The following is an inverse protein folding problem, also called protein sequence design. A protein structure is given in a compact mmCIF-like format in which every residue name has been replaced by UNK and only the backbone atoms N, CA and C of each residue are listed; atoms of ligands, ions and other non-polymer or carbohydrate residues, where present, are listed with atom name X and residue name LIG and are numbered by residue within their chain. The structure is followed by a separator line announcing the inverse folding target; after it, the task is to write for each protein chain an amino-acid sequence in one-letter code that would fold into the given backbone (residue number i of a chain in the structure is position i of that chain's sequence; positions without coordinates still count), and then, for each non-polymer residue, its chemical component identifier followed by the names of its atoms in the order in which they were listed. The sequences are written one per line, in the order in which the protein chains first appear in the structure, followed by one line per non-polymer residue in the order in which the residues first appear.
data_IF_155289041819
#
_entry.id   IF_155289041819
#
_cell.length_a   1.000
_cell.length_b   1.000
_cell.length_c   1.000
_cell.angle_alpha   90.00
_cell.angle_beta   90.00
_cell.angle_gamma   90.00
#
_symmetry.space_group_name_H-M   'P 1'
#
loop_
_entity.id
_entity.type
_entity.pdbx_description
1 polymer ?
#
# COMPACT_ATOMS: atom_id res chain seq x y z
N UNK A 1 -15.80 3.91 2.63
CA UNK A 1 -14.74 4.71 2.12
C UNK A 1 -13.21 4.66 2.73
N UNK A 2 -13.31 4.64 3.76
CA UNK A 2 -11.91 3.99 4.41
C UNK A 2 -10.87 2.80 4.24
N UNK A 3 -11.57 1.89 3.35
CA UNK A 3 -10.85 0.31 2.99
C UNK A 3 -10.67 1.01 1.59
N UNK A 4 -10.98 1.77 0.57
CA UNK A 4 -10.50 2.19 -0.31
C UNK A 4 -8.65 2.45 -0.22
N UNK A 5 -8.90 4.09 0.65
CA UNK A 5 -7.48 4.18 0.91
C UNK A 5 -6.21 3.47 1.26
N UNK A 6 -6.79 2.42 2.42
CA UNK A 6 -5.63 1.45 2.58
C UNK A 6 -5.49 0.10 1.07
N UNK A 7 -6.55 -0.02 0.36
CA UNK A 7 -6.51 -0.85 -0.69
C UNK A 7 -5.28 0.02 -2.09
N UNK A 8 -5.09 1.53 -1.62
CA UNK A 8 -4.92 2.20 -2.31
C UNK A 8 -3.45 2.21 -1.77
N UNK A 9 -2.92 2.64 -1.38
CA UNK A 9 -1.64 2.26 -0.28
C UNK A 9 -0.99 0.92 -0.27
N UNK A 10 -1.46 -0.31 -0.32
CA UNK A 10 -1.37 -1.49 -0.57
C UNK A 10 -0.98 -1.40 -2.31
N UNK A 11 -1.74 -0.78 -2.92
CA UNK A 11 -1.86 -1.16 -4.69
C UNK A 11 -0.57 -0.26 -5.20
N UNK A 12 -0.50 1.11 -4.40
CA UNK A 12 0.42 2.53 -4.86
C UNK A 12 2.19 1.82 -5.45
N UNK A 13 2.89 1.08 -4.44
CA UNK A 13 3.79 0.51 -5.02
C UNK A 13 4.33 -0.22 -5.91
N UNK A 14 3.03 -1.31 -6.40
CA UNK A 14 3.02 -1.97 -7.38
C UNK A 14 2.85 -0.98 -8.46
N UNK A 15 2.33 -0.01 -8.71
CA UNK A 15 2.20 0.88 -9.59
C UNK A 15 3.60 1.60 -10.18
N UNK A 16 3.51 2.26 -8.64
CA UNK A 16 5.09 3.37 -9.05
C UNK A 16 5.98 2.70 -9.36
N UNK A 17 6.49 1.26 -8.77
CA UNK A 17 7.93 0.44 -8.69
C UNK A 17 7.89 -0.33 -9.99
N UNK A 18 6.84 -0.35 -10.92
CA UNK A 18 6.78 -0.93 -12.61
C UNK A 18 7.62 -0.32 -13.49
N UNK A 19 7.04 1.47 -12.98
CA UNK A 19 7.14 2.30 -14.39
C UNK A 19 8.36 3.31 -14.39
N UNK A 20 9.96 2.89 -14.50
CA UNK A 20 11.00 3.96 -13.64
C UNK A 20 10.82 5.22 -14.46
N UNK A 21 10.17 5.34 -15.25
CA UNK A 21 9.98 6.75 -16.03
C UNK A 21 8.84 7.64 -15.07
N UNK A 22 7.88 6.55 -14.69
CA UNK A 22 7.00 7.19 -13.56
C UNK A 22 7.47 7.91 -12.51
N UNK A 23 8.67 6.71 -11.80
CA UNK A 23 9.42 7.21 -10.78
C UNK A 23 10.66 8.10 -11.08
N UNK A 24 10.98 8.03 -12.26
CA UNK A 24 11.94 9.93 -12.50
C UNK A 24 10.90 11.00 -12.49
N UNK A 25 10.00 10.96 -13.28
CA UNK A 25 8.94 12.23 -13.88
C UNK A 25 9.07 12.92 -12.07
N UNK A 26 8.13 11.98 -10.76
CA UNK A 26 7.86 12.33 -9.63
C UNK A 26 9.42 13.03 -9.12
N UNK A 27 10.60 12.76 -9.32
CA UNK A 27 11.72 13.03 -8.59
C UNK A 27 12.22 14.07 -9.21
N UNK A 28 12.03 13.85 -10.67
CA UNK A 28 12.21 15.87 -11.63
C UNK A 28 11.18 16.83 -10.91
N UNK A 29 9.54 16.08 -10.67
CA UNK A 29 8.98 17.54 -10.48
C UNK A 29 8.85 17.44 -9.13
N UNK A 30 9.86 16.49 -8.32
CA UNK A 30 9.86 16.71 -7.00
C UNK A 30 11.25 17.74 -6.72
N UNK A 31 12.14 18.08 -7.34
CA UNK A 31 13.51 18.27 -7.86
C UNK A 31 12.81 20.20 -8.27
N UNK A 32 11.73 20.35 -9.01
CA UNK A 32 11.22 21.52 -9.57
C UNK A 32 9.99 22.18 -9.27
N UNK A 33 9.63 21.27 -8.38
CA UNK A 33 8.55 21.72 -7.32
C UNK A 33 8.71 22.58 -6.44
N UNK A 34 8.56 24.14 -5.95
CA UNK A 34 9.08 24.96 -4.90
C UNK A 34 8.76 24.47 -3.42
N UNK A 35 9.85 24.33 -3.29
CA UNK A 35 10.79 23.88 -2.04
C UNK A 35 10.14 24.71 -1.16
N UNK A 36 9.58 24.52 0.01
CA UNK A 36 9.25 25.73 0.95
C UNK A 36 10.76 26.42 1.17
N UNK A 37 10.76 27.77 1.34
CA UNK A 37 12.27 28.37 1.46
C UNK A 37 12.24 28.55 3.33
N UNK A 38 13.22 27.94 3.85
CA UNK A 38 13.48 28.16 5.33
C UNK A 38 14.23 29.08 5.28
N UNK A 39 13.67 29.90 6.06
CA UNK A 39 14.25 31.47 6.48
C UNK A 39 14.90 31.15 7.86
N UNK A 40 15.84 32.26 7.86
CA UNK A 40 16.51 32.22 9.18
C UNK A 40 15.40 33.29 10.42
N UNK A 41 14.29 33.96 9.37
CA UNK A 41 13.32 34.28 10.38
C UNK A 41 12.32 33.92 10.91
N UNK A 42 12.13 32.71 10.51
CA UNK A 42 10.95 31.29 10.81
C UNK A 42 11.55 30.83 12.37
N UNK A 43 9.93 30.86 13.09
CA UNK A 43 9.71 30.37 13.96
C UNK A 43 10.33 28.78 13.94
N UNK A 44 11.06 28.01 14.74
CA UNK A 44 11.52 26.88 15.36
C UNK A 44 10.79 25.58 14.78
N UNK A 45 9.44 26.11 15.06
CA UNK A 45 8.05 25.31 14.90
C UNK A 45 7.61 25.04 13.43
N UNK A 46 7.77 26.44 12.46
CA UNK A 46 7.65 26.62 11.25
C UNK A 46 8.98 26.29 10.68
N UNK A 47 10.25 26.05 10.87
CA UNK A 47 10.76 25.40 10.50
C UNK A 47 11.27 24.20 10.23
N UNK A 48 10.40 23.26 11.19
CA UNK A 48 10.19 21.86 11.52
C UNK A 48 9.94 21.20 10.68
N UNK A 49 8.39 22.18 10.50
CA UNK A 49 6.83 21.90 9.41
C UNK A 49 7.45 21.81 8.56
N UNK A 50 8.24 23.13 7.93
CA UNK A 50 8.61 23.10 6.30
C UNK A 50 9.96 22.38 5.91
N UNK A 51 10.56 22.19 6.98
CA UNK A 51 11.85 20.71 6.58
C UNK A 51 10.98 19.35 6.72
N UNK A 52 9.96 19.21 7.33
CA UNK A 52 9.04 18.07 7.46
C UNK A 52 8.69 17.66 5.73
N UNK A 53 8.00 18.58 5.15
CA UNK A 53 6.93 19.06 4.30
C UNK A 53 7.76 18.56 2.80
N UNK A 54 9.30 19.68 2.75
CA UNK A 54 10.07 19.21 1.99
C UNK A 54 10.45 18.05 1.71
N UNK A 55 10.88 16.95 2.94
CA UNK A 55 11.26 15.58 2.91
C UNK A 55 9.89 14.52 3.02
N UNK A 56 8.94 14.99 2.69
CA UNK A 56 7.75 14.27 2.86
C UNK A 56 7.97 13.36 1.58
N UNK A 57 7.47 13.88 0.36
CA UNK A 57 7.58 12.96 -0.50
C UNK A 57 8.69 11.88 -0.84
N UNK A 58 9.73 12.51 -0.81
CA UNK A 58 11.13 11.59 -0.75
C UNK A 58 11.14 10.41 0.57
N UNK A 59 10.66 10.92 1.55
CA UNK A 59 10.19 9.75 2.42
C UNK A 59 9.34 8.71 2.49
N UNK A 60 7.75 9.52 1.62
CA UNK A 60 7.05 8.18 1.20
C UNK A 60 7.62 7.33 0.35
N UNK A 61 8.30 7.59 -0.90
CA UNK A 61 9.11 6.98 -1.67
C UNK A 61 10.14 5.91 -0.97
N UNK A 62 10.86 6.67 -0.34
CA UNK A 62 12.02 5.44 0.19
C UNK A 62 11.26 4.36 1.31
N UNK A 63 10.00 4.39 1.99
CA UNK A 63 8.97 4.04 2.97
C UNK A 63 8.50 3.26 2.07
N UNK A 64 7.49 3.25 0.66
CA UNK A 64 6.47 2.44 0.36
C UNK A 64 6.39 1.30 0.49
N UNK A 65 7.64 0.52 0.52
CA UNK A 65 7.53 -1.32 1.11
C UNK A 65 6.82 -1.21 2.36
N UNK A 66 7.45 -0.49 3.59
CA UNK A 66 7.17 -0.68 4.83
C UNK A 66 5.44 -0.19 5.03
N UNK A 67 5.10 0.97 4.20
CA UNK A 67 3.67 1.09 4.15
C UNK A 67 2.47 0.03 3.36
N UNK A 68 3.50 -0.13 2.65
CA UNK A 68 2.79 -1.78 2.37
C UNK A 68 2.13 -2.80 3.10
N UNK A 69 3.47 -3.34 3.78
CA UNK A 69 3.25 -4.15 4.65
C UNK A 69 1.92 -3.70 5.75
N UNK A 70 2.36 -2.25 6.36
CA UNK A 70 1.35 -1.72 7.25
C UNK A 70 0.17 -1.55 6.92
N UNK A 71 -0.14 -1.61 5.94
CA UNK A 71 -1.70 -1.55 5.19
C UNK A 71 -2.16 -2.71 5.15
N UNK A 72 -1.34 -3.90 4.41
CA UNK A 72 -1.73 -5.16 4.68
C UNK A 72 -2.12 -5.69 6.29
N UNK A 73 -1.13 -5.00 7.14
CA UNK A 73 -1.55 -5.59 8.10
C UNK A 73 -3.02 -5.08 8.99
N UNK A 74 -3.07 -3.83 8.81
CA UNK A 74 -4.59 -3.12 8.82
C UNK A 74 -5.64 -3.63 8.44
N UNK A 75 -5.99 -3.67 6.99
CA UNK A 75 -6.43 -4.33 6.00
C UNK A 75 -6.40 -5.82 6.43
N UNK A 76 -5.82 -6.81 6.90
CA UNK A 76 -6.05 -8.02 7.44
C UNK A 76 -7.14 -7.75 8.98
N UNK A 77 -6.29 -7.01 10.00
CA UNK A 77 -7.09 -6.47 11.33
C UNK A 77 -8.75 -6.26 10.82
N UNK A 78 -9.32 -5.37 10.04
CA UNK A 78 -10.12 -5.39 9.54
C UNK A 78 -11.45 -5.95 8.96
N UNK A 79 -10.59 -7.14 7.73
CA UNK A 79 -11.41 -7.63 7.14
C UNK A 79 -11.68 -9.36 8.21
N UNK A 80 -10.89 -9.43 9.33
CA UNK A 80 -10.87 -10.29 10.50
C UNK A 80 -11.90 -9.75 11.46
N UNK A 81 -12.23 -8.62 11.41
CA UNK A 81 -13.11 -8.28 12.10
C UNK A 81 -14.71 -8.23 11.50
N UNK A 82 -14.56 -8.73 10.49
CA UNK A 82 -15.72 -8.74 9.07
C UNK A 82 -16.12 -9.83 9.16
N UNK A 83 -14.80 -10.33 9.32
CA UNK A 83 -14.89 -12.54 8.69
C UNK A 83 -14.43 -12.89 9.57
N UNK A 84 -14.70 -13.09 11.09
CA UNK A 84 -13.82 -13.55 12.09
C UNK A 84 -13.30 -14.72 11.73
N UNK A 85 -12.07 -15.17 11.86
CA UNK A 85 -11.51 -16.65 11.33
C UNK A 85 -11.41 -17.35 12.71
N UNK A 86 -12.11 -17.03 13.73
CA UNK A 86 -12.56 -17.86 14.82
C UNK A 86 -13.29 -17.29 15.56
N UNK A 87 -14.40 -18.31 16.61
CA UNK A 87 -14.98 -17.40 17.82
C UNK A 87 -14.04 -16.97 19.05
N UNK A 88 -14.78 -15.73 19.00
CA UNK A 88 -14.23 -14.95 20.06
C UNK A 88 -13.11 -13.99 19.75
N UNK A 89 -13.00 -13.59 18.05
CA UNK A 89 -12.18 -12.33 17.90
C UNK A 89 -11.03 -12.81 17.22
N UNK A 90 -10.06 -11.70 16.85
CA UNK A 90 -9.01 -11.42 16.53
C UNK A 90 -7.61 -12.03 17.72
N UNK A 91 -7.66 -11.58 19.21
CA UNK A 91 -6.86 -12.27 19.82
C UNK A 91 -6.88 -13.83 19.94
N UNK A 92 -8.09 -14.60 20.24
CA UNK A 92 -8.61 -16.11 20.31
C UNK A 92 -7.41 -16.78 18.78
N UNK A 93 -7.99 -16.30 17.55
CA UNK A 93 -6.78 -16.07 16.24
C UNK A 93 -5.69 -16.67 16.70
N UNK A 94 -4.80 -15.23 16.89
CA UNK A 94 -3.69 -15.30 17.56
C UNK A 94 -3.24 -16.12 18.71
N UNK A 95 -3.68 -16.90 19.53
CA UNK A 95 -3.92 -17.68 20.41
C UNK A 95 -3.96 -18.82 20.09
N UNK A 96 -5.11 -18.94 18.92
CA UNK A 96 -4.87 -20.72 18.61
C UNK A 96 -3.92 -21.10 17.63
N UNK A 97 -3.46 -19.80 16.64
CA UNK A 97 -2.27 -20.05 15.83
C UNK A 97 -0.75 -20.05 16.66
N UNK A 98 -1.09 -20.10 17.85
CA UNK A 98 0.34 -19.71 18.55
C UNK A 98 0.41 -21.62 19.12
N UNK A 99 -1.12 -21.90 19.60
CA UNK A 99 -1.56 -23.10 19.92
C UNK A 99 -1.06 -24.38 19.42
N UNK A 100 -1.72 -23.75 18.25
CA UNK A 100 -1.77 -24.86 16.91
C UNK A 100 -3.02 -25.58 16.65
N UNK A 101 -3.99 -24.69 17.33
CA UNK A 101 -5.03 -25.38 17.76
C UNK A 101 -6.02 -25.22 16.49
N UNK A 102 -5.53 -25.91 14.95
CA UNK A 102 -5.65 -25.56 13.42
C UNK A 102 -7.39 -25.71 13.76
N UNK A 103 -7.79 -26.86 14.02
CA UNK A 103 -9.38 -27.56 14.39
C UNK A 103 -10.27 -26.26 14.55
N UNK A 104 -9.87 -25.50 15.64
CA UNK A 104 -11.05 -23.77 16.08
C UNK A 104 -11.07 -22.67 14.97
N UNK A 105 -10.32 -23.03 13.88
CA UNK A 105 -9.85 -22.15 13.05
C UNK A 105 -11.64 -22.21 11.84
N UNK A 106 -11.97 -21.09 11.66
CA UNK A 106 -13.10 -21.28 10.30
C UNK A 106 -12.31 -20.82 9.15
N UNK A 107 -11.59 -21.98 8.73
CA UNK A 107 -11.40 -21.75 7.04
C UNK A 107 -11.95 -21.14 5.99
N UNK A 108 -13.08 -21.30 6.26
CA UNK A 108 -13.88 -20.41 5.02
C UNK A 108 -14.23 -18.79 5.34
N UNK A 109 -13.76 -18.24 6.48
CA UNK A 109 -13.70 -17.46 6.67
C UNK A 109 -12.35 -16.25 6.71
N UNK A 110 -11.48 -17.63 6.97
CA UNK A 110 -10.19 -17.30 7.00
C UNK A 110 -9.60 -16.93 5.01
N UNK A 111 -10.22 -17.96 4.29
CA UNK A 111 -10.19 -17.96 3.03
C UNK A 111 -10.66 -16.39 2.13
N UNK A 112 -11.53 -16.55 2.48
CA UNK A 112 -12.54 -15.22 2.29
C UNK A 112 -11.67 -13.82 2.85
N UNK A 113 -11.22 -13.76 3.49
CA UNK A 113 -10.57 -12.66 4.32
C UNK A 113 -9.52 -12.25 3.15
N UNK A 114 -8.34 -13.54 2.90
CA UNK A 114 -7.77 -13.31 2.16
C UNK A 114 -8.12 -13.07 0.23
N UNK A 115 -8.87 -13.43 -0.44
CA UNK A 115 -9.60 -13.26 -1.23
C UNK A 115 -10.22 -12.00 -1.45
N UNK A 116 -10.89 -11.16 -0.15
CA UNK A 116 -11.11 -9.98 0.02
C UNK A 116 -9.30 -8.90 -0.32
N UNK A 117 -8.80 -9.14 0.46
CA UNK A 117 -7.39 -8.61 0.30
C UNK A 117 -6.85 -8.69 -0.51
N UNK A 118 -6.44 -9.67 -1.22
CA UNK A 118 -5.80 -10.08 -2.49
C UNK A 118 -6.32 -9.35 -4.08
N UNK A 119 -7.88 -9.39 -3.91
CA UNK A 119 -9.06 -9.62 -5.02
C UNK A 119 -8.41 -8.06 -5.87
N UNK A 120 -8.26 -7.07 -5.00
CA UNK A 120 -8.08 -5.66 -5.90
C UNK A 120 -6.30 -5.67 -6.56
N UNK A 121 -5.24 -6.38 -5.67
CA UNK A 121 -4.02 -6.45 -6.23
C UNK A 121 -4.13 -7.33 -7.45
N UNK A 122 -4.67 -8.76 -7.83
CA UNK A 122 -4.97 -9.29 -8.35
C UNK A 122 -5.31 -8.93 -9.68
N UNK A 123 -6.62 -7.69 -9.53
CA UNK A 123 -7.47 -6.91 -11.11
C UNK A 123 -6.07 -6.42 -11.09
N UNK A 124 -5.38 -5.29 -10.30
CA UNK A 124 -4.47 -4.80 -10.67
C UNK A 124 -3.63 -5.36 -11.63
N UNK A 125 -3.08 -6.36 -11.13
CA UNK A 125 -1.80 -6.66 -11.71
C UNK A 125 -2.10 -7.32 -13.10
N UNK A 126 -3.07 -8.11 -13.15
CA UNK A 126 -3.86 -8.30 -14.35
C UNK A 126 -4.12 -7.00 -15.62
N UNK A 127 -4.47 -6.32 -14.83
CA UNK A 127 -4.76 -4.68 -15.66
C UNK A 127 -3.72 -4.23 -16.61
N UNK A 128 -2.53 -4.15 -15.62
CA UNK A 128 -1.31 -3.63 -15.87
C UNK A 128 -0.37 -4.63 -16.76
N UNK A 129 -1.09 -6.10 -16.37
CA UNK A 129 0.01 -7.04 -17.42
C UNK A 129 -1.04 -7.03 -19.09
N UNK A 130 -2.29 -7.25 -18.77
CA UNK A 130 -3.03 -6.84 -20.30
C UNK A 130 -2.38 -5.65 -21.14
N UNK A 131 -2.59 -4.31 -20.34
CA UNK A 131 -1.71 -2.87 -20.89
C UNK A 131 -0.38 -2.73 -21.53
N UNK A 132 0.69 -3.80 -21.01
CA UNK A 132 1.61 -4.52 -21.24
C UNK A 132 1.72 -4.60 -22.74
N UNK A 133 1.04 -5.96 -22.28
CA UNK A 133 0.76 -7.16 -23.81
C UNK A 133 -0.26 -6.22 -24.71
N UNK A 134 -0.69 -5.72 -24.70
CA UNK A 134 -0.97 -4.45 -25.98
C UNK A 134 -0.60 -4.12 -26.61
N UNK A 135 0.43 -3.00 -25.80
CA UNK A 135 1.44 -2.64 -26.33
C UNK A 135 2.46 -3.23 -26.78
N UNK A 136 2.64 -4.61 -26.50
CA UNK A 136 4.11 -5.66 -27.50
C UNK A 136 3.01 -5.58 -28.91
N UNK A 137 1.89 -5.89 -28.73
CA UNK A 137 0.90 -6.38 -29.94
C UNK A 137 0.56 -5.75 -30.65
N UNK A 138 0.93 -4.29 -30.70
CA UNK A 138 1.10 -3.00 -31.55
C UNK A 138 2.46 -3.12 -31.97
N UNK A 139 3.13 -2.44 -31.34
CA UNK A 139 4.73 -2.82 -32.01
C UNK A 139 4.86 -4.04 -32.73
N UNK A 140 4.69 -5.24 -32.41
CA UNK A 140 4.95 -5.91 -33.50
C UNK A 140 4.14 -5.82 -34.47
N UNK A 141 3.22 -5.55 -34.93
CA UNK A 141 2.05 -4.88 -36.35
C UNK A 141 2.80 -3.57 -37.39
N UNK A 142 3.30 -2.65 -36.14
CA UNK A 142 4.13 -1.77 -36.96
C UNK A 142 5.80 -2.16 -37.35
#
# INVERSE_FOLDING_TARGET
MLWGFIQFAQCAPIVLFRDKALLRVMLDEHDRTHRVPITDKDDPVAVGMKSAYNKLPLGILRNLGKIRIAAYILDFVICSIVYPPCEGGFLKFVLYLSTGAFQRLNWMNITLTLCTMFAIEVILRVLLGIGALIYFYRKSRA
#
